data_IF_631539725583
#
_entry.id   IF_631539725583
#
_cell.length_a   1.000
_cell.length_b   1.000
_cell.length_c   1.000
_cell.angle_alpha   90.00
_cell.angle_beta   90.00
_cell.angle_gamma   90.00
#
_symmetry.space_group_name_H-M   'P 1'
#
loop_
_entity.id
_entity.type
_entity.pdbx_description
1 polymer ?
#
# COMPACT_ATOMS: atom_id res chain seq x y z
N UNK A 1 -7.29 7.62 -5.39
CA UNK A 1 -5.71 7.62 -6.08
C UNK A 1 -6.06 6.43 -6.85
N UNK A 2 -5.72 6.52 -8.11
CA UNK A 2 -5.01 5.81 -9.41
C UNK A 2 -3.95 4.36 -8.88
N UNK A 3 -4.56 3.39 -8.94
CA UNK A 3 -4.17 2.13 -8.48
C UNK A 3 -4.21 1.65 -7.48
N UNK A 4 -4.44 2.10 -6.40
CA UNK A 4 -4.69 1.82 -5.17
C UNK A 4 -6.08 0.92 -5.18
N UNK A 5 -6.25 -0.66 -4.79
CA UNK A 5 -6.43 -1.47 -4.76
C UNK A 5 -7.41 -1.75 -3.29
N UNK A 6 -6.72 -1.96 -2.45
CA UNK A 6 -6.77 -1.49 -0.67
C UNK A 6 -5.99 -0.57 0.21
N UNK A 7 -6.74 -0.23 1.60
CA UNK A 7 -5.87 0.60 1.89
C UNK A 7 -6.45 0.12 3.93
N UNK A 8 -5.08 -0.45 4.17
CA UNK A 8 -5.20 -0.87 5.49
C UNK A 8 -4.66 -0.16 6.67
N UNK A 9 -5.69 0.68 7.76
CA UNK A 9 -5.01 1.36 8.75
C UNK A 9 -4.20 0.59 9.56
N UNK A 10 -3.33 0.72 9.80
CA UNK A 10 -2.73 0.19 11.25
C UNK A 10 -2.31 0.68 12.63
N UNK A 11 -1.95 -0.09 13.13
CA UNK A 11 -2.09 0.59 15.12
C UNK A 11 -1.68 1.55 15.05
N UNK A 12 -0.56 2.24 14.65
CA UNK A 12 0.48 3.25 14.76
C UNK A 12 0.09 4.22 13.77
N UNK A 13 -0.90 4.68 13.09
CA UNK A 13 -1.58 5.65 12.63
C UNK A 13 -1.41 5.50 11.42
N UNK A 14 -0.40 4.64 10.73
CA UNK A 14 0.53 4.55 9.16
C UNK A 14 -1.22 3.84 8.77
N UNK A 15 -0.52 3.98 6.65
CA UNK A 15 -1.70 3.68 6.21
C UNK A 15 -0.68 3.04 5.34
N UNK A 16 -1.10 1.95 4.95
CA UNK A 16 -0.87 0.42 4.14
C UNK A 16 -1.87 0.66 2.92
N UNK A 17 -0.96 1.05 1.83
CA UNK A 17 -1.61 1.01 0.41
C UNK A 17 -1.28 -0.09 -0.44
N UNK A 18 -2.37 -1.11 -0.80
CA UNK A 18 -2.49 -1.98 -1.27
C UNK A 18 -2.13 -1.83 -2.93
N UNK A 19 -1.61 -1.77 -3.93
CA UNK A 19 -1.44 -1.35 -5.08
C UNK A 19 -1.89 -2.62 -6.30
N UNK A 20 -2.08 -2.07 -7.23
CA UNK A 20 -2.29 -2.91 -8.53
C UNK A 20 -1.29 -3.41 -9.15
N UNK A 21 -0.55 -2.16 -9.41
CA UNK A 21 0.53 -1.96 -10.06
C UNK A 21 2.05 -1.47 -9.33
N UNK A 22 3.49 -1.90 -9.09
CA UNK A 22 4.18 -0.90 -8.73
C UNK A 22 4.46 0.41 -9.12
N UNK A 23 3.84 0.98 -10.62
CA UNK A 23 4.35 2.32 -11.52
C UNK A 23 3.65 3.11 -10.79
N UNK A 24 2.22 2.77 -10.09
CA UNK A 24 1.57 3.68 -9.18
C UNK A 24 2.04 4.89 -8.02
N UNK A 25 3.31 3.86 -7.96
CA UNK A 25 3.94 4.13 -6.70
C UNK A 25 4.48 6.11 -6.64
N UNK A 26 5.05 6.28 -7.84
CA UNK A 26 5.68 7.56 -8.03
C UNK A 26 4.45 8.76 -8.00
N UNK A 27 3.43 8.37 -8.60
CA UNK A 27 2.62 9.41 -8.54
C UNK A 27 1.97 9.59 -7.33
N UNK A 28 1.69 8.33 -6.63
CA UNK A 28 1.33 8.68 -5.45
C UNK A 28 1.84 9.25 -4.04
N UNK A 29 3.36 8.62 -4.53
CA UNK A 29 4.20 9.30 -3.68
C UNK A 29 4.14 11.16 -4.06
N UNK A 30 4.17 11.34 -5.29
CA UNK A 30 4.17 12.99 -5.64
C UNK A 30 2.78 13.56 -4.70
N UNK A 31 1.72 12.61 -4.91
CA UNK A 31 0.47 13.16 -4.61
C UNK A 31 0.88 13.84 -3.11
N UNK A 32 1.05 12.49 -2.82
CA UNK A 32 1.43 12.82 -0.94
C UNK A 32 2.28 13.52 -0.16
N UNK A 33 3.28 13.77 -0.82
CA UNK A 33 4.34 14.41 -0.50
C UNK A 33 3.99 16.09 -0.83
N UNK A 34 3.25 16.33 -1.79
CA UNK A 34 3.27 17.74 -2.52
C UNK A 34 4.52 18.24 -2.86
N UNK A 35 5.39 17.61 -3.20
CA UNK A 35 6.82 18.10 -3.20
C UNK A 35 7.59 18.79 -1.58
N UNK A 36 6.74 18.18 -0.69
CA UNK A 36 6.92 18.56 1.05
C UNK A 36 8.04 17.10 1.55
N UNK A 37 8.37 17.42 2.36
CA UNK A 37 9.14 16.16 3.32
C UNK A 37 7.67 15.15 4.32
N UNK A 38 7.59 14.21 4.18
CA UNK A 38 6.77 13.32 5.15
C UNK A 38 7.83 12.73 5.71
N UNK A 39 7.30 11.74 6.80
CA UNK A 39 7.89 11.28 7.68
C UNK A 39 8.21 9.81 7.18
N UNK A 40 7.87 9.25 6.28
CA UNK A 40 8.28 7.77 5.37
C UNK A 40 7.20 7.43 4.27
N UNK A 41 7.74 7.11 3.21
CA UNK A 41 7.05 6.50 1.89
C UNK A 41 8.33 5.30 1.92
N UNK A 42 7.16 3.94 2.47
CA UNK A 42 8.09 3.02 1.85
C UNK A 42 7.00 2.05 1.09
N UNK A 43 7.77 1.95 -0.35
CA UNK A 43 7.94 0.71 -1.47
C UNK A 43 7.75 -0.31 -1.33
N UNK A 44 7.33 -1.57 -0.78
CA UNK A 44 8.40 -2.91 -0.88
C UNK A 44 6.96 -4.02 -1.54
N UNK A 45 7.75 -4.94 -2.22
CA UNK A 45 6.80 -5.89 -2.82
C UNK A 45 6.26 -6.85 -1.53
N UNK A 46 4.99 -7.22 -1.29
CA UNK A 46 4.16 -8.11 -0.61
C UNK A 46 5.29 -9.26 -0.07
N UNK A 47 5.51 -9.51 1.03
CA UNK A 47 5.84 -10.76 1.86
C UNK A 47 5.31 -12.02 1.08
N UNK A 48 5.76 -13.08 1.67
CA UNK A 48 5.34 -14.40 0.60
C UNK A 48 4.11 -14.48 1.80
N UNK A 49 3.99 -14.55 3.06
CA UNK A 49 3.35 -14.40 4.55
C UNK A 49 1.88 -13.44 4.01
N UNK A 50 2.05 -12.36 3.60
CA UNK A 50 1.14 -10.89 3.07
C UNK A 50 0.67 -11.87 1.98
N UNK A 51 1.07 -12.23 0.66
CA UNK A 51 0.84 -12.90 -0.36
C UNK A 51 -0.50 -14.09 0.35
N UNK A 52 -0.28 -14.59 1.39
CA UNK A 52 -0.87 -15.85 1.57
C UNK A 52 -2.08 -15.34 2.29
N UNK A 53 -1.95 -14.54 3.28
CA UNK A 53 -3.22 -13.74 3.83
C UNK A 53 -4.17 -13.41 2.99
N UNK A 54 -3.93 -12.48 1.76
CA UNK A 54 -3.65 -11.61 0.87
C UNK A 54 -5.57 -13.03 -0.17
N UNK A 55 -4.20 -13.84 -0.37
CA UNK A 55 -5.21 -15.24 -0.91
C UNK A 55 -5.97 -16.19 -0.32
N UNK A 56 -5.41 -16.61 1.14
CA UNK A 56 -6.60 -17.49 2.00
C UNK A 56 -7.56 -16.69 2.44
N UNK A 57 -7.26 -15.49 2.74
CA UNK A 57 -8.84 -14.55 3.38
C UNK A 57 -9.85 -14.19 1.80
N UNK A 58 -9.42 -14.21 1.00
CA UNK A 58 -10.29 -14.28 -0.27
C UNK A 58 -11.21 -15.71 -0.45
N UNK A 59 -10.55 -16.56 0.38
CA UNK A 59 -11.10 -17.91 0.79
C UNK A 59 -12.54 -18.30 1.56
N UNK A 60 -12.10 -17.59 2.56
CA UNK A 60 -13.82 -17.29 3.72
C UNK A 60 -14.76 -16.29 3.50
N UNK A 61 -15.48 -17.15 2.57
CA UNK A 61 -17.09 -16.61 2.51
C UNK A 61 -18.04 -17.69 1.16
#
# INVERSE_FOLDING_TARGET
MPGVKDVILQNNGMKLLILADEKYGKDIFNQLSAGQYIQTFDQEPPTLDEIFKMKAGARHE
#
